data_IF_066521525671
#
_entry.id   IF_066521525671
#
_cell.length_a   1.000
_cell.length_b   1.000
_cell.length_c   1.000
_cell.angle_alpha   90.00
_cell.angle_beta   90.00
_cell.angle_gamma   90.00
#
_symmetry.space_group_name_H-M   'P 1'
#
loop_
_entity.id
_entity.type
_entity.pdbx_description
1 polymer ?
#
# COMPACT_ATOMS: atom_id res chain seq x y z
N UNK A 1 -37.99 20.55 13.26
CA UNK A 1 -38.83 21.39 12.19
C UNK A 1 -38.02 21.76 11.00
N UNK A 2 -37.63 21.64 9.79
CA UNK A 2 -36.80 21.49 8.58
C UNK A 2 -36.16 20.07 8.89
N UNK A 3 -36.94 18.91 8.36
CA UNK A 3 -36.40 18.58 7.38
C UNK A 3 -37.16 18.64 5.79
N UNK A 4 -36.74 18.13 4.93
CA UNK A 4 -37.41 18.71 3.62
C UNK A 4 -36.67 19.79 2.58
N UNK A 5 -35.78 20.21 1.75
CA UNK A 5 -35.74 20.74 0.70
C UNK A 5 -34.71 20.29 -0.20
N UNK A 6 -34.47 19.27 -0.56
CA UNK A 6 -33.44 18.75 -1.49
C UNK A 6 -33.97 16.94 -2.24
N UNK A 7 -35.08 17.40 -2.85
CA UNK A 7 -35.79 16.49 -3.72
C UNK A 7 -36.74 17.02 -5.03
N UNK A 8 -36.28 18.43 -5.46
CA UNK A 8 -36.15 18.95 -6.88
C UNK A 8 -35.23 19.44 -7.70
N UNK A 9 -34.20 18.68 -8.45
CA UNK A 9 -33.73 19.30 -9.49
C UNK A 9 -32.83 18.15 -10.12
N UNK A 10 -33.31 16.78 -10.53
CA UNK A 10 -32.51 15.80 -11.50
C UNK A 10 -33.53 14.84 -12.56
N UNK A 11 -34.81 16.12 -12.69
CA UNK A 11 -35.73 14.97 -13.65
C UNK A 11 -35.75 16.20 -15.02
N UNK A 12 -34.95 16.68 -15.53
CA UNK A 12 -34.70 17.80 -16.53
C UNK A 12 -33.42 17.82 -17.34
N UNK A 13 -33.29 16.36 -18.39
CA UNK A 13 -31.67 16.37 -19.41
C UNK A 13 -31.96 14.60 -19.61
N UNK A 14 -32.80 14.33 -20.68
CA UNK A 14 -33.20 13.47 -21.50
C UNK A 14 -34.29 13.50 -22.59
N UNK A 15 -34.64 14.08 -23.52
CA UNK A 15 -35.66 14.44 -24.30
C UNK A 15 -34.82 14.77 -25.69
N UNK A 16 -33.07 14.33 -26.28
CA UNK A 16 -33.30 14.76 -27.34
C UNK A 16 -32.40 13.08 -28.34
N UNK A 17 -32.92 13.37 -29.54
CA UNK A 17 -32.30 12.41 -30.33
C UNK A 17 -32.61 11.05 -30.26
N UNK A 18 -34.02 10.77 -30.83
CA UNK A 18 -34.51 9.95 -31.95
C UNK A 18 -34.39 9.85 -33.11
N UNK A 19 -33.77 8.86 -33.58
CA UNK A 19 -33.28 8.23 -35.43
C UNK A 19 -34.21 8.31 -35.65
N UNK A 20 -34.96 8.62 -37.27
CA UNK A 20 -36.24 8.45 -37.81
C UNK A 20 -36.40 6.69 -37.95
N UNK A 21 -37.94 6.91 -37.92
CA UNK A 21 -38.67 5.19 -38.18
C UNK A 21 -38.24 4.83 -39.16
N UNK A 22 -37.92 4.14 -39.47
CA UNK A 22 -37.76 3.08 -41.14
C UNK A 22 -39.39 2.22 -41.36
N UNK A 23 -39.89 2.71 -42.26
CA UNK A 23 -40.65 2.13 -43.02
C UNK A 23 -40.53 1.10 -44.09
N UNK A 24 -40.64 -0.52 -43.60
CA UNK A 24 -40.55 -1.52 -45.15
C UNK A 24 -41.35 -1.16 -45.70
N UNK A 25 -40.99 -0.59 -46.51
CA UNK A 25 -41.21 -0.88 -47.88
C UNK A 25 -41.73 -2.42 -48.50
N UNK A 26 -43.02 -2.96 -48.24
CA UNK A 26 -43.31 -4.47 -49.01
C UNK A 26 -42.98 -4.40 -50.38
N UNK A 27 -41.94 -5.29 -50.56
CA UNK A 27 -41.29 -5.33 -51.89
C UNK A 27 -41.90 -6.98 -52.39
N UNK A 28 -42.24 -7.40 -53.49
CA UNK A 28 -42.98 -8.06 -53.78
C UNK A 28 -42.54 -9.41 -53.41
N UNK A 29 -42.82 -10.40 -52.58
CA UNK A 29 -42.15 -11.90 -52.31
C UNK A 29 -43.03 -13.25 -53.04
N UNK A 30 -42.32 -13.41 -54.55
CA UNK A 30 -42.61 -14.61 -55.17
C UNK A 30 -42.82 -15.93 -54.12
N UNK A 31 -44.02 -16.11 -54.10
CA UNK A 31 -44.27 -17.02 -53.71
C UNK A 31 -43.60 -18.43 -54.28
N UNK A 32 -42.58 -18.96 -53.58
CA UNK A 32 -41.55 -19.80 -53.30
C UNK A 32 -42.45 -21.13 -52.99
N UNK A 33 -43.06 -22.09 -53.96
CA UNK A 33 -43.15 -23.29 -53.42
C UNK A 33 -42.70 -23.94 -52.48
N UNK A 34 -43.79 -24.45 -51.54
CA UNK A 34 -43.51 -24.93 -50.02
C UNK A 34 -42.79 -26.44 -50.00
N UNK A 35 -43.10 -26.71 -51.27
CA UNK A 35 -42.60 -28.07 -51.84
C UNK A 35 -40.87 -28.30 -52.23
N UNK A 36 -40.24 -26.68 -52.68
CA UNK A 36 -39.48 -27.05 -53.13
C UNK A 36 -38.45 -26.55 -51.94
N UNK A 37 -38.81 -25.50 -50.88
CA UNK A 37 -38.06 -25.13 -49.91
C UNK A 37 -37.96 -26.57 -48.74
N UNK A 38 -38.86 -27.62 -48.31
CA UNK A 38 -38.20 -28.78 -47.94
C UNK A 38 -37.51 -29.64 -48.29
N UNK A 39 -37.50 -29.15 -49.85
CA UNK A 39 -36.85 -30.40 -50.50
C UNK A 39 -34.74 -29.99 -49.89
N UNK A 40 -34.98 -28.24 -50.53
CA UNK A 40 -33.70 -27.61 -50.37
C UNK A 40 -32.92 -27.62 -48.56
N UNK A 41 -33.87 -27.97 -47.91
CA UNK A 41 -33.69 -27.98 -46.27
C UNK A 41 -33.46 -29.33 -46.05
N UNK A 42 -33.96 -30.45 -46.56
CA UNK A 42 -33.65 -31.79 -46.38
C UNK A 42 -32.15 -32.34 -46.76
N UNK A 43 -31.75 -32.00 -48.37
CA UNK A 43 -30.54 -31.67 -48.73
C UNK A 43 -29.52 -30.91 -47.93
N UNK A 44 -29.38 -29.67 -47.33
CA UNK A 44 -28.64 -29.17 -46.18
C UNK A 44 -28.89 -30.10 -45.40
N UNK A 45 -29.78 -30.70 -44.32
CA UNK A 45 -29.74 -31.57 -43.22
C UNK A 45 -28.60 -32.60 -43.46
N UNK A 46 -28.76 -33.39 -44.20
CA UNK A 46 -28.19 -34.40 -44.86
C UNK A 46 -26.44 -34.54 -45.01
N UNK A 47 -26.24 -33.30 -46.09
CA UNK A 47 -25.00 -32.74 -45.91
C UNK A 47 -24.43 -32.39 -44.13
N UNK A 48 -25.58 -31.44 -43.83
CA UNK A 48 -24.67 -30.87 -42.55
C UNK A 48 -24.70 -32.58 -41.36
N UNK A 49 -24.88 -33.23 -41.50
CA UNK A 49 -25.31 -34.71 -41.26
C UNK A 49 -23.91 -35.75 -40.96
N UNK A 50 -23.23 -35.27 -42.75
CA UNK A 50 -22.57 -36.07 -42.69
C UNK A 50 -21.23 -35.15 -42.51
N UNK A 51 -21.31 -33.88 -42.24
CA UNK A 51 -19.59 -33.37 -41.94
C UNK A 51 -19.62 -33.69 -40.08
N UNK A 52 -20.49 -33.78 -39.50
CA UNK A 52 -20.40 -34.38 -38.04
C UNK A 52 -20.38 -35.51 -37.63
N UNK A 53 -20.37 -36.95 -38.54
CA UNK A 53 -20.55 -38.36 -38.27
C UNK A 53 -18.96 -38.80 -38.31
N UNK A 54 -17.92 -37.34 -39.02
CA UNK A 54 -16.67 -38.07 -38.97
C UNK A 54 -15.55 -36.68 -38.31
N UNK A 55 -15.48 -36.24 -36.87
CA UNK A 55 -14.37 -35.64 -35.98
C UNK A 55 -13.44 -35.66 -36.58
N UNK A 56 -12.67 -34.98 -37.96
CA UNK A 56 -11.19 -35.46 -37.95
C UNK A 56 -10.32 -34.96 -36.72
N UNK A 57 -9.68 -35.87 -35.81
CA UNK A 57 -9.00 -36.16 -35.26
C UNK A 57 -8.34 -34.64 -35.25
N UNK A 58 -8.35 -34.15 -34.34
CA UNK A 58 -7.65 -32.48 -34.04
C UNK A 58 -5.85 -32.54 -34.38
N UNK A 59 -5.13 -31.58 -35.56
CA UNK A 59 -3.94 -32.10 -35.74
C UNK A 59 -3.09 -32.07 -34.57
N UNK A 60 -1.98 -33.08 -34.69
CA UNK A 60 -1.32 -33.15 -33.50
C UNK A 60 -0.20 -31.95 -33.11
N UNK A 61 -0.18 -31.17 -34.31
CA UNK A 61 0.00 -29.78 -33.57
C UNK A 61 -0.72 -28.92 -32.28
N UNK A 62 -2.01 -28.82 -32.01
CA UNK A 62 -2.74 -28.74 -30.84
C UNK A 62 -2.40 -28.87 -29.79
N UNK A 63 -2.04 -30.09 -29.56
CA UNK A 63 -1.40 -30.87 -28.32
C UNK A 63 0.12 -30.18 -27.79
N UNK A 64 1.02 -29.76 -29.01
CA UNK A 64 2.01 -29.30 -28.65
C UNK A 64 1.83 -27.64 -27.87
N UNK A 65 0.80 -26.74 -28.93
CA UNK A 65 0.37 -25.91 -28.33
C UNK A 65 0.05 -25.57 -27.07
N UNK A 66 -0.92 -26.98 -26.64
CA UNK A 66 -1.36 -26.71 -25.08
C UNK A 66 -0.43 -26.93 -23.89
N UNK A 67 0.44 -27.94 -24.56
CA UNK A 67 1.73 -28.35 -23.76
C UNK A 67 2.46 -26.97 -23.01
N UNK A 68 3.18 -25.77 -24.06
CA UNK A 68 3.21 -25.00 -24.00
C UNK A 68 3.05 -23.93 -23.36
N UNK A 69 1.44 -23.54 -23.57
CA UNK A 69 0.42 -22.82 -22.92
C UNK A 69 0.69 -23.30 -21.34
N UNK A 70 0.16 -24.77 -21.15
CA UNK A 70 0.39 -24.96 -19.53
C UNK A 70 2.07 -24.84 -18.69
N UNK A 71 3.39 -24.80 -19.35
CA UNK A 71 4.24 -24.45 -19.30
C UNK A 71 4.62 -23.01 -18.84
N UNK A 72 4.15 -22.24 -19.87
CA UNK A 72 3.54 -20.55 -19.99
C UNK A 72 3.72 -20.26 -18.32
N UNK A 73 2.23 -20.74 -18.09
CA UNK A 73 1.29 -20.36 -17.17
C UNK A 73 2.00 -20.78 -16.06
N UNK A 74 2.52 -21.94 -15.96
CA UNK A 74 2.96 -22.36 -14.43
C UNK A 74 4.56 -21.60 -13.70
N UNK A 75 5.10 -21.39 -15.14
CA UNK A 75 6.34 -20.08 -14.97
C UNK A 75 5.81 -18.85 -14.44
N UNK A 76 4.93 -18.49 -15.39
CA UNK A 76 4.30 -17.16 -14.65
C UNK A 76 3.91 -16.63 -13.66
N UNK A 77 3.23 -18.06 -13.12
CA UNK A 77 2.72 -18.01 -11.60
C UNK A 77 3.81 -17.82 -10.92
N UNK A 78 4.93 -18.89 -10.83
CA UNK A 78 6.12 -19.33 -9.85
C UNK A 78 6.67 -17.88 -10.01
N UNK A 79 6.53 -17.07 -11.04
CA UNK A 79 7.83 -15.58 -11.32
C UNK A 79 6.65 -14.76 -10.54
N UNK A 80 5.26 -14.79 -10.69
CA UNK A 80 4.53 -13.70 -10.07
C UNK A 80 4.67 -14.05 -8.39
N UNK A 81 4.72 -15.38 -8.01
CA UNK A 81 5.30 -15.37 -6.67
C UNK A 81 6.47 -14.46 -5.83
N UNK A 82 7.41 -14.98 -6.67
CA UNK A 82 8.98 -14.39 -6.38
C UNK A 82 9.01 -13.37 -6.49
N UNK A 83 8.40 -12.41 -7.17
CA UNK A 83 8.26 -11.03 -7.35
C UNK A 83 7.54 -10.37 -6.71
N UNK A 84 6.76 -11.08 -6.12
CA UNK A 84 6.07 -10.26 -4.89
C UNK A 84 6.37 -10.01 -3.78
N UNK A 85 7.86 -10.75 -3.17
CA UNK A 85 8.60 -10.11 -1.99
C UNK A 85 9.76 -9.67 -2.17
N UNK A 86 8.88 -8.25 -2.13
CA UNK A 86 10.39 -6.90 -2.07
C UNK A 86 9.25 -5.96 -0.74
N UNK A 87 9.88 -6.44 0.23
CA UNK A 87 9.96 -5.94 1.50
C UNK A 87 11.60 -4.52 1.14
N UNK A 88 10.52 -3.33 0.88
CA UNK A 88 11.67 -2.50 0.80
C UNK A 88 11.37 -2.24 2.06
N UNK A 89 13.22 -2.34 2.11
CA UNK A 89 14.11 -1.44 3.73
C UNK A 89 13.98 -0.09 3.19
N UNK A 90 13.28 0.56 3.83
CA UNK A 90 13.03 2.06 2.98
C UNK A 90 13.41 2.87 4.00
N UNK A 91 13.90 4.36 3.68
CA UNK A 91 14.27 5.04 4.63
C UNK A 91 12.80 6.02 5.11
N UNK A 92 12.73 6.33 6.39
CA UNK A 92 11.63 6.47 7.13
C UNK A 92 11.19 8.16 6.50
N UNK A 93 9.95 8.20 5.72
CA UNK A 93 9.64 9.16 5.50
C UNK A 93 8.88 10.07 6.42
N UNK A 94 9.39 10.99 6.78
CA UNK A 94 8.89 12.23 7.73
C UNK A 94 7.45 12.86 7.17
N UNK A 95 6.85 12.93 8.18
CA UNK A 95 5.98 13.65 7.71
C UNK A 95 5.09 14.71 8.94
N UNK A 96 4.24 15.93 8.61
CA UNK A 96 3.53 16.38 9.69
C UNK A 96 2.79 15.50 11.22
N UNK A 97 3.03 15.55 12.25
CA UNK A 97 2.13 14.82 12.91
C UNK A 97 0.61 14.94 12.52
N UNK A 98 0.90 15.87 12.47
CA UNK A 98 -1.34 16.52 11.81
C UNK A 98 -1.58 15.14 10.94
N UNK A 99 -0.71 15.06 10.40
CA UNK A 99 -1.18 13.91 9.10
C UNK A 99 -1.27 12.56 9.19
N UNK A 100 -0.24 12.05 10.62
CA UNK A 100 -0.24 10.77 11.08
C UNK A 100 -1.57 10.41 12.02
N UNK A 101 -1.74 11.58 13.22
CA UNK A 101 -3.11 10.94 13.55
C UNK A 101 -3.71 12.43 14.50
N UNK A 102 -5.13 11.62 14.77
CA UNK A 102 -6.13 12.59 15.26
C UNK A 102 -5.14 13.94 16.43
N UNK A 103 -6.00 14.64 16.64
CA UNK A 103 -5.23 16.51 17.62
C UNK A 103 -4.84 15.95 18.64
N UNK A 104 -6.39 14.86 19.14
CA UNK A 104 -6.45 14.32 20.95
C UNK A 104 -5.10 13.25 21.25
N UNK A 105 -4.64 12.78 19.76
CA UNK A 105 -3.75 11.69 20.56
C UNK A 105 -2.80 12.38 20.68
N UNK A 106 -1.95 13.77 19.39
CA UNK A 106 -1.03 14.63 19.46
C UNK A 106 -1.27 15.18 20.95
N UNK A 107 -2.25 15.72 21.52
CA UNK A 107 -1.90 16.02 22.89
C UNK A 107 -1.60 15.28 23.50
N UNK A 108 -1.92 13.73 23.65
CA UNK A 108 -1.43 12.88 24.69
C UNK A 108 -0.24 12.40 25.16
N UNK A 109 0.29 12.34 23.45
CA UNK A 109 1.67 12.16 23.28
C UNK A 109 2.68 13.27 24.04
N UNK A 110 2.28 14.74 23.22
CA UNK A 110 2.60 15.98 23.98
C UNK A 110 2.88 15.84 25.46
N UNK A 111 1.67 15.39 26.09
CA UNK A 111 1.85 15.57 27.39
C UNK A 111 2.28 14.59 27.86
N UNK A 112 2.61 13.26 27.36
CA UNK A 112 3.30 12.14 28.27
C UNK A 112 4.86 12.54 28.05
N UNK A 113 5.17 13.22 27.35
CA UNK A 113 6.76 13.28 27.41
C UNK A 113 7.45 14.85 27.29
N UNK A 114 6.49 15.83 27.78
CA UNK A 114 7.14 16.83 28.14
C UNK A 114 5.95 16.96 29.29
N UNK A 115 6.81 18.34 30.10
CA UNK A 115 6.69 18.86 31.19
C UNK A 115 5.72 20.38 31.36
N UNK A 116 5.55 20.47 29.93
CA UNK A 116 5.23 21.95 29.40
C UNK A 116 3.68 22.21 29.85
N UNK A 117 2.94 21.99 30.88
CA UNK A 117 2.14 22.17 31.19
C UNK A 117 1.69 23.86 31.76
N UNK A 118 2.88 24.81 31.47
CA UNK A 118 2.96 26.12 32.13
C UNK A 118 3.17 26.96 30.48
N UNK A 119 3.03 26.49 29.00
CA UNK A 119 2.64 27.14 27.88
C UNK A 119 1.77 26.60 27.37
N UNK A 120 1.27 27.47 26.30
CA UNK A 120 0.38 26.80 25.32
C UNK A 120 1.31 25.97 24.29
N UNK A 121 1.57 24.63 24.92
CA UNK A 121 2.81 23.84 24.13
C UNK A 121 2.18 23.09 23.20
N UNK A 122 0.83 22.74 22.94
CA UNK A 122 0.44 22.29 21.83
C UNK A 122 0.47 22.88 20.69
N UNK A 123 0.62 24.39 20.91
CA UNK A 123 0.52 25.18 19.40
C UNK A 123 1.87 25.39 19.69
N UNK A 124 3.09 25.13 19.70
CA UNK A 124 4.24 25.58 19.40
C UNK A 124 4.83 24.48 18.95
N UNK A 125 5.14 22.99 19.58
CA UNK A 125 5.61 21.68 19.33
C UNK A 125 5.01 21.79 18.45
N UNK A 126 3.52 21.11 18.34
CA UNK A 126 2.96 20.25 17.16
C UNK A 126 3.23 20.91 15.97
N UNK A 127 3.12 22.29 15.89
CA UNK A 127 3.30 22.52 14.46
C UNK A 127 4.68 21.88 13.64
N UNK A 128 5.40 21.65 14.48
CA UNK A 128 6.92 21.57 14.21
C UNK A 128 7.05 19.57 14.17
N UNK A 129 6.35 19.28 15.03
CA UNK A 129 6.35 17.79 14.96
C UNK A 129 6.25 16.96 14.37
N UNK A 130 7.45 16.29 13.94
CA UNK A 130 7.33 15.32 12.34
C UNK A 130 6.77 13.67 12.93
N UNK A 131 6.02 12.64 12.06
CA UNK A 131 6.18 11.57 12.84
C UNK A 131 5.98 10.55 11.05
N UNK A 132 6.36 9.39 11.56
CA UNK A 132 6.28 8.19 10.56
C UNK A 132 5.55 7.50 10.86
N UNK A 133 4.76 6.17 10.27
CA UNK A 133 3.78 5.63 10.29
C UNK A 133 3.85 4.18 9.92
N UNK A 134 3.67 3.12 10.42
CA UNK A 134 3.79 2.00 9.75
C UNK A 134 2.75 1.08 10.11
N UNK A 135 1.85 0.51 8.88
CA UNK A 135 0.85 -0.37 9.01
C UNK A 135 1.10 -1.70 9.42
N UNK A 136 0.53 -2.13 11.23
CA UNK A 136 0.42 -3.75 10.90
C UNK A 136 -0.76 -4.15 11.11
N UNK A 137 -1.02 -5.42 11.51
CA UNK A 137 -2.05 -6.40 11.39
C UNK A 137 -2.94 -5.58 12.81
N UNK A 138 -4.00 -4.71 12.11
CA UNK A 138 -4.88 -4.51 13.24
C UNK A 138 -4.46 -3.32 14.49
N UNK A 139 -3.34 -2.57 13.99
CA UNK A 139 -2.44 -1.56 15.00
C UNK A 139 -1.79 -0.66 14.02
N UNK A 140 -1.63 0.50 14.12
CA UNK A 140 -0.28 1.29 13.23
C UNK A 140 0.32 1.94 14.05
N UNK A 141 1.45 1.81 13.85
CA UNK A 141 2.93 2.15 14.68
C UNK A 141 3.18 3.66 14.06
N UNK A 142 3.20 4.68 15.16
CA UNK A 142 3.47 6.05 15.07
C UNK A 142 4.55 6.21 15.35
N UNK A 143 5.83 6.55 14.96
CA UNK A 143 6.98 6.89 15.28
C UNK A 143 6.96 8.70 15.42
N UNK A 144 7.51 9.53 16.50
CA UNK A 144 7.24 10.67 16.47
C UNK A 144 8.79 11.50 16.78
N UNK A 145 8.89 12.12 15.79
CA UNK A 145 10.57 12.98 16.38
C UNK A 145 10.18 14.50 17.10
N UNK A 146 10.84 14.54 18.19
CA UNK A 146 10.65 15.89 18.87
C UNK A 146 12.09 16.32 19.10
N UNK A 147 12.39 16.21 17.88
CA UNK A 147 13.70 17.18 17.22
C UNK A 147 13.33 18.57 17.38
N UNK A 148 12.97 19.23 17.99
CA UNK A 148 13.05 20.49 17.91
C UNK A 148 13.99 21.57 19.28
N UNK A 149 13.64 23.01 18.64
CA UNK A 149 14.92 23.42 19.60
C UNK A 149 14.39 23.20 21.32
N UNK A 150 13.63 23.23 21.44
CA UNK A 150 13.31 23.09 22.88
C UNK A 150 13.08 22.22 23.75
N UNK A 151 13.05 20.75 22.94
CA UNK A 151 12.79 19.73 23.14
C UNK A 151 14.40 18.48 23.25
N UNK A 152 15.38 18.93 22.58
CA UNK A 152 16.79 18.56 22.46
C UNK A 152 17.51 18.43 23.50
N UNK A 153 18.11 17.87 24.26
CA UNK A 153 18.95 17.90 25.37
C UNK A 153 20.32 17.98 24.56
N UNK A 154 21.45 17.85 25.79
CA UNK A 154 22.83 17.80 24.90
C UNK A 154 23.10 16.49 24.66
N UNK A 155 22.17 15.39 25.63
CA UNK A 155 22.66 13.98 25.23
C UNK A 155 21.80 13.47 24.20
N UNK A 156 20.78 13.94 23.23
CA UNK A 156 19.72 14.20 21.77
C UNK A 156 19.02 14.54 21.96
N UNK A 157 18.34 14.02 20.98
CA UNK A 157 16.91 14.71 21.13
C UNK A 157 15.79 13.27 21.23
N UNK A 158 14.97 13.91 21.87
CA UNK A 158 13.67 12.27 22.25
C UNK A 158 13.26 12.01 20.59
N UNK A 159 12.81 10.53 21.01
CA UNK A 159 12.55 9.70 19.69
C UNK A 159 11.00 8.62 20.38
N UNK A 160 9.70 8.71 20.20
CA UNK A 160 8.87 7.88 20.83
C UNK A 160 7.84 6.94 19.75
N UNK A 161 7.94 5.83 19.89
CA UNK A 161 6.98 5.05 19.11
C UNK A 161 5.35 4.49 19.99
N UNK A 162 4.70 4.97 19.11
CA UNK A 162 3.46 4.47 20.27
C UNK A 162 2.68 3.55 18.89
N UNK A 163 1.25 2.52 19.76
CA UNK A 163 0.78 1.81 18.95
C UNK A 163 -0.32 2.39 18.64
N UNK A 164 -0.78 3.04 17.92
CA UNK A 164 -2.78 3.18 17.72
C UNK A 164 -3.36 2.09 17.08
N UNK A 165 -3.96 1.45 18.00
CA UNK A 165 -5.42 0.59 18.08
C UNK A 165 -6.61 1.29 17.83
N UNK A 166 -7.90 0.89 16.82
CA UNK A 166 -8.79 1.20 16.79
C UNK A 166 -9.49 1.48 18.12
N UNK A 167 -10.29 2.71 19.02
CA UNK A 167 -10.82 2.53 19.93
C UNK A 167 -10.09 2.43 20.78
N UNK A 168 -8.77 2.59 21.33
CA UNK A 168 -7.85 2.56 22.33
C UNK A 168 -6.94 3.24 22.15
N UNK A 169 -6.76 3.68 23.70
CA UNK A 169 -5.32 5.05 23.68
C UNK A 169 -3.98 4.69 23.06
N UNK A 170 -3.12 5.65 22.66
CA UNK A 170 -2.31 5.40 22.10
C UNK A 170 -1.27 4.66 22.92
N UNK A 171 -0.57 3.56 22.83
CA UNK A 171 0.44 3.16 23.83
C UNK A 171 1.78 2.82 23.54
N UNK A 172 2.56 3.74 24.49
CA UNK A 172 4.16 4.07 24.10
C UNK A 172 4.16 2.59 23.64
N UNK A 173 5.07 2.42 22.71
CA UNK A 173 6.57 1.11 22.57
C UNK A 173 7.76 1.11 22.56
N UNK A 174 8.01 2.67 21.89
CA UNK A 174 9.27 3.20 22.30
C UNK A 174 10.14 4.12 22.45
N UNK A 175 10.86 4.37 23.09
CA UNK A 175 11.55 5.43 23.65
C UNK A 175 13.08 5.93 23.61
N UNK A 176 13.86 6.35 23.10
CA UNK A 176 14.99 6.73 22.94
C UNK A 176 15.36 8.39 22.65
N UNK A 177 16.30 8.94 23.59
CA UNK A 177 17.42 9.79 23.16
C UNK A 177 18.55 9.65 21.95
N UNK A 178 18.37 10.15 21.32
CA UNK A 178 18.92 10.29 19.44
C UNK A 178 19.75 11.21 19.48
N UNK A 179 20.67 11.38 18.58
CA UNK A 179 21.63 12.23 18.14
C UNK A 179 21.17 12.63 16.81
N UNK A 180 20.56 13.08 16.22
CA UNK A 180 20.09 13.32 14.66
C UNK A 180 21.01 13.57 13.99
N UNK A 181 22.17 14.30 14.30
CA UNK A 181 23.14 14.57 13.36
C UNK A 181 24.31 14.00 12.86
N UNK A 182 23.77 13.17 11.83
CA UNK A 182 24.38 11.93 11.23
C UNK A 182 25.40 12.42 9.77
N UNK A 183 26.42 11.69 9.43
CA UNK A 183 27.34 12.14 8.24
C UNK A 183 25.92 12.10 6.94
N UNK A 184 26.35 12.64 6.16
CA UNK A 184 25.69 12.64 4.84
C UNK A 184 25.36 11.36 3.98
N UNK A 185 24.47 11.24 3.53
CA UNK A 185 23.75 9.68 3.55
C UNK A 185 23.44 9.04 4.23
N UNK A 186 23.69 9.48 5.46
CA UNK A 186 22.89 8.52 6.32
C UNK A 186 21.82 8.67 7.26
N UNK A 187 20.57 7.53 7.26
CA UNK A 187 19.31 8.15 7.93
C UNK A 187 19.47 7.63 9.52
N UNK A 188 18.60 8.44 9.69
CA UNK A 188 18.30 7.73 11.65
C UNK A 188 17.34 6.85 11.88
N UNK A 189 16.53 6.92 11.14
CA UNK A 189 15.99 5.51 10.96
C UNK A 189 15.21 5.02 9.67
N UNK A 190 15.75 3.72 9.76
CA UNK A 190 15.61 2.66 8.61
C UNK A 190 13.87 1.70 8.61
N UNK A 191 13.28 1.40 8.08
CA UNK A 191 12.37 0.29 8.37
C UNK A 191 12.54 -0.68 7.76
N UNK A 192 13.10 -1.73 9.02
CA UNK A 192 13.67 -2.93 9.00
C UNK A 192 12.49 -4.06 8.16
N UNK A 193 13.16 -4.91 7.99
CA UNK A 193 12.33 -6.17 7.71
C UNK A 193 11.12 -6.20 8.99
N UNK A 194 10.24 -7.08 8.20
CA UNK A 194 9.23 -7.03 9.18
C UNK A 194 9.41 -8.41 9.73
N UNK A 195 9.10 -8.54 11.61
CA UNK A 195 9.67 -9.66 12.20
C UNK A 195 8.33 -10.04 12.18
N UNK A 196 8.22 -11.46 12.83
CA UNK A 196 7.77 -12.60 12.37
C UNK A 196 6.72 -11.74 14.05
N UNK A 197 6.33 -11.04 14.15
CA UNK A 197 5.93 -10.79 15.30
C UNK A 197 4.27 -10.57 14.69
N UNK A 198 3.38 -10.83 15.65
CA UNK A 198 1.63 -11.25 15.08
C UNK A 198 1.17 -9.92 15.01
N UNK A 199 1.58 -8.61 15.27
CA UNK A 199 1.16 -7.13 14.59
C UNK A 199 2.13 -6.98 13.07
N UNK A 200 2.57 -7.78 12.55
CA UNK A 200 3.82 -7.77 11.49
C UNK A 200 4.19 -6.24 11.35
N UNK A 201 4.51 -6.01 12.17
CA UNK A 201 5.53 -4.33 12.32
C UNK A 201 6.60 -4.75 12.05
N UNK A 202 7.03 -3.54 11.55
CA UNK A 202 8.62 -3.53 10.69
C UNK A 202 9.79 -3.37 11.88
N UNK A 203 10.79 -3.87 12.18
CA UNK A 203 12.19 -3.59 12.92
C UNK A 203 12.34 -2.01 12.49
N UNK A 204 13.20 -1.42 13.81
CA UNK A 204 13.49 -0.30 13.38
C UNK A 204 14.72 -0.11 13.77
N UNK A 205 15.20 0.05 12.52
CA UNK A 205 17.22 -0.06 12.20
C UNK A 205 17.68 1.82 12.76
N UNK A 206 17.74 2.18 13.74
CA UNK A 206 18.61 3.14 14.52
C UNK A 206 20.05 3.30 13.93
N UNK A 207 20.50 4.74 13.05
CA UNK A 207 22.13 4.78 13.31
C UNK A 207 22.34 5.63 13.80
N UNK A 208 23.40 5.10 15.05
CA UNK A 208 23.83 6.58 15.82
C UNK A 208 25.17 6.53 15.23
N UNK A 209 25.81 7.97 16.09
CA UNK A 209 27.65 8.01 16.06
C UNK A 209 28.35 7.04 17.04
N UNK A 210 29.22 6.58 17.05
CA UNK A 210 29.80 6.16 17.90
C UNK A 210 31.60 6.45 17.94
N UNK A 211 31.85 7.21 18.75
CA UNK A 211 32.78 7.68 18.19
C UNK A 211 33.20 8.51 16.56
N UNK A 212 34.38 7.59 16.32
CA UNK A 212 34.45 7.17 15.02
C UNK A 212 33.87 6.76 13.74
N UNK A 213 33.30 5.81 14.55
CA UNK A 213 32.41 4.63 13.68
C UNK A 213 30.73 5.34 13.76
N UNK A 214 29.74 4.57 13.39
CA UNK A 214 28.39 4.56 13.28
C UNK A 214 28.20 3.00 13.86
N UNK A 215 27.18 3.32 15.11
CA UNK A 215 26.41 2.17 15.81
C UNK A 215 25.19 1.84 15.06
N UNK A 216 24.88 0.88 14.29
CA UNK A 216 23.10 0.24 13.46
C UNK A 216 22.58 -0.75 14.70
N UNK A 217 21.35 -0.39 15.15
CA UNK A 217 20.72 -1.34 16.13
C UNK A 217 19.46 -1.38 15.53
N UNK A 218 19.26 -2.68 15.11
CA UNK A 218 17.81 -3.51 15.07
C UNK A 218 16.85 -3.31 16.20
N UNK A 219 15.64 -2.51 16.44
CA UNK A 219 14.53 -2.98 17.52
C UNK A 219 13.76 -3.52 17.17
N UNK A 220 13.00 -4.58 17.70
CA UNK A 220 11.79 -5.37 17.23
C UNK A 220 10.92 -5.63 18.05
N UNK A 221 9.55 -5.17 17.54
CA UNK A 221 8.31 -5.66 18.87
C UNK A 221 8.05 -6.94 19.31
N UNK A 222 8.00 -7.17 20.31
CA UNK A 222 8.24 -8.37 21.09
C UNK A 222 7.05 -8.43 21.57
N UNK A 223 5.66 -8.16 21.45
CA UNK A 223 4.44 -8.07 21.73
C UNK A 223 3.74 -6.89 23.01
N UNK A 224 5.04 -6.36 23.28
CA UNK A 224 4.84 -5.31 24.69
C UNK A 224 5.14 -3.88 24.10
N UNK A 225 7.01 -4.19 23.65
CA UNK A 225 7.47 -3.02 23.17
C UNK A 225 8.65 -3.00 22.62
N UNK A 226 9.41 -2.03 21.71
CA UNK A 226 10.48 -2.52 20.31
C UNK A 226 11.55 -2.39 21.82
N UNK A 227 12.24 -3.97 21.31
CA UNK A 227 13.72 -4.60 22.25
C UNK A 227 14.80 -4.35 21.55
N UNK A 228 16.00 -4.21 21.52
CA UNK A 228 17.23 -4.33 20.75
C UNK A 228 17.11 -5.91 20.37
N UNK A 229 17.12 -6.32 19.34
CA UNK A 229 17.13 -7.75 18.64
C UNK A 229 18.80 -7.25 17.70
N UNK A 230 19.24 -6.92 17.69
CA UNK A 230 20.68 -6.66 17.00
C UNK A 230 21.35 -5.44 17.40
N UNK A 231 22.78 -5.46 17.16
CA UNK A 231 23.48 -4.19 17.09
C UNK A 231 24.91 -4.18 16.61
N UNK A 232 25.16 -3.67 15.79
CA UNK A 232 26.67 -3.83 14.34
C UNK A 232 26.79 -2.26 14.34
N UNK A 233 28.59 -2.74 14.71
CA UNK A 233 29.48 -1.72 14.35
C UNK A 233 29.67 -1.12 12.68
N UNK A 234 29.53 -0.18 11.82
CA UNK A 234 29.89 0.19 11.05
C UNK A 234 31.20 1.02 10.69
N UNK A 235 31.80 0.01 9.78
CA UNK A 235 33.10 1.03 9.19
C UNK A 235 32.85 2.16 8.96
N UNK A 236 32.86 3.37 9.32
CA UNK A 236 32.75 4.41 8.19
C UNK A 236 34.37 4.95 7.31
N UNK A 237 34.54 4.53 6.29
CA UNK A 237 35.63 5.21 5.75
C UNK A 237 35.18 6.28 5.26
N UNK A 238 35.27 7.38 6.61
CA UNK A 238 35.19 8.91 7.15
C UNK A 238 36.07 9.30 5.33
N UNK A 239 35.59 9.66 4.38
CA UNK A 239 36.39 10.49 2.97
C UNK A 239 37.08 11.24 3.73
N UNK A 240 38.36 12.12 4.34
CA UNK A 240 38.82 12.94 5.18
C UNK A 240 39.05 13.49 3.45
N UNK A 241 38.40 14.41 2.44
CA UNK A 241 38.75 15.10 1.77
C UNK A 241 37.84 16.61 1.24
N UNK A 242 37.20 17.11 2.49
CA UNK A 242 36.87 18.45 2.12
C UNK A 242 37.35 19.30 3.65
N UNK A 243 38.84 19.78 3.29
CA UNK A 243 39.67 20.80 4.40
C UNK A 243 39.65 21.80 2.97
N UNK A 244 38.97 22.97 2.69
CA UNK A 244 39.54 24.50 1.65
C UNK A 244 38.49 25.04 2.70
#
# INVERSE_FOLDING_TARGET
>A
MMDDQIYSDLAALDSELLPPVFTPTLSNTKEVSKGELRRKFRAKLADFKAEFEHPKSPPAEWFAIGRWFRLGIGLFLLLSVLLSSCSAAGTVSWQKAENAVSAQVLQEVVKQNTDLNQVPAPQTIVPSMLAWTANGRGAKLVLFDFNNSGLCGAVGCLYTGYLIKKEQAPTQVFSSYLRPNLPPGKALFVAGTTSDNDLGLPCLEVTQPEKTLLRQSSYCYNGSYYQLARSTLLETKINSKNKV
#
